data_IF_224302552896
#
_entry.id   IF_224302552896
#
_cell.length_a   1.000
_cell.length_b   1.000
_cell.length_c   1.000
_cell.angle_alpha   90.00
_cell.angle_beta   90.00
_cell.angle_gamma   90.00
#
_symmetry.space_group_name_H-M   'P 1'
#
loop_
_entity.id
_entity.type
_entity.pdbx_description
1 polymer ?
#
# COMPACT_ATOMS: atom_id res chain seq x y z
N UNK A 1 5.32 -11.77 12.19
CA UNK A 1 6.33 -12.50 10.99
C UNK A 1 5.99 -14.33 11.71
N UNK A 2 5.43 -14.94 11.01
CA UNK A 2 5.88 -16.22 11.42
C UNK A 2 6.77 -17.10 11.24
N UNK A 3 7.56 -18.16 12.18
CA UNK A 3 8.33 -18.78 11.87
C UNK A 3 8.49 -19.96 11.19
N UNK A 4 9.08 -20.48 9.76
CA UNK A 4 8.66 -21.37 9.14
C UNK A 4 10.05 -22.40 9.19
N UNK A 5 10.40 -23.63 9.75
CA UNK A 5 11.17 -24.69 10.26
C UNK A 5 11.47 -25.56 9.35
N UNK A 6 10.16 -26.09 8.75
CA UNK A 6 10.38 -26.80 7.99
C UNK A 6 9.67 -27.06 6.05
N UNK A 7 9.46 -28.28 5.69
CA UNK A 7 8.94 -27.76 4.47
C UNK A 7 7.04 -28.28 4.43
N UNK A 8 6.92 -28.81 5.39
CA UNK A 8 5.46 -29.02 5.41
C UNK A 8 4.96 -27.79 6.29
N UNK A 9 5.24 -26.69 6.99
CA UNK A 9 5.28 -25.65 7.28
C UNK A 9 4.94 -24.70 6.04
N UNK A 10 6.10 -24.75 5.20
CA UNK A 10 6.41 -24.16 3.97
C UNK A 10 4.93 -24.19 2.87
N UNK A 11 4.60 -25.20 3.10
CA UNK A 11 3.88 -25.80 1.80
C UNK A 11 2.67 -25.49 2.56
N UNK A 12 2.07 -25.51 3.81
CA UNK A 12 1.18 -24.93 4.29
C UNK A 12 1.02 -23.57 4.59
N UNK A 13 2.07 -22.57 4.51
CA UNK A 13 2.03 -21.57 4.99
C UNK A 13 1.64 -20.91 3.31
N UNK A 14 2.16 -21.19 2.16
CA UNK A 14 2.36 -20.79 1.03
C UNK A 14 0.73 -21.26 0.51
N UNK A 15 0.22 -22.34 0.79
CA UNK A 15 -1.04 -22.77 0.51
C UNK A 15 -2.46 -22.28 0.80
N UNK A 16 -1.84 -21.78 1.91
CA UNK A 16 -3.46 -21.25 3.29
C UNK A 16 -4.15 -20.72 2.62
N UNK A 17 -5.55 -21.27 2.79
CA UNK A 17 -6.85 -20.22 2.42
C UNK A 17 -6.48 -18.70 2.75
N UNK A 18 -7.06 -18.14 1.55
CA UNK A 18 -7.28 -16.37 1.64
C UNK A 18 -6.76 -15.82 0.29
N UNK A 19 -7.16 -14.84 0.12
CA UNK A 19 -6.65 -13.88 -1.05
C UNK A 19 -5.35 -12.98 -0.68
N UNK A 20 -4.87 -13.51 0.09
CA UNK A 20 -3.40 -13.03 0.54
C UNK A 20 -2.41 -13.49 -0.10
N UNK A 21 -1.43 -12.06 -0.25
CA UNK A 21 0.01 -12.46 -0.68
C UNK A 21 0.52 -13.34 0.53
N UNK A 22 1.27 -14.41 0.48
CA UNK A 22 2.22 -15.10 1.32
C UNK A 22 3.84 -14.75 0.83
N UNK A 23 4.37 -13.66 1.23
CA UNK A 23 5.73 -13.51 1.76
C UNK A 23 6.71 -14.25 2.45
N UNK A 24 7.90 -14.95 1.72
CA UNK A 24 8.63 -15.75 2.43
C UNK A 24 9.79 -15.28 2.35
N UNK A 25 10.46 -14.77 3.98
CA UNK A 25 11.86 -13.89 3.44
C UNK A 25 12.92 -15.13 4.16
N UNK A 26 14.01 -15.78 3.19
CA UNK A 26 14.44 -16.44 3.45
C UNK A 26 16.07 -15.46 3.90
N UNK A 27 16.29 -16.07 5.30
CA UNK A 27 17.05 -15.16 6.19
C UNK A 27 18.47 -16.04 6.44
N UNK A 28 19.26 -15.62 7.23
CA UNK A 28 20.59 -15.98 7.47
C UNK A 28 20.49 -15.27 8.93
N UNK A 29 20.75 -15.84 10.37
CA UNK A 29 21.17 -15.08 11.88
C UNK A 29 22.45 -14.59 11.95
N UNK A 30 23.87 -14.69 10.55
CA UNK A 30 24.88 -14.06 10.65
C UNK A 30 24.60 -12.83 9.68
N UNK A 31 23.20 -12.89 8.99
CA UNK A 31 23.16 -11.49 8.06
C UNK A 31 22.55 -10.25 8.67
N UNK A 32 23.43 -9.01 8.56
CA UNK A 32 22.72 -7.76 8.79
C UNK A 32 21.83 -7.26 7.91
N UNK A 33 21.98 -7.31 6.90
CA UNK A 33 20.67 -7.16 6.18
C UNK A 33 19.76 -7.47 5.84
N UNK A 34 19.46 -8.92 6.82
CA UNK A 34 18.23 -9.92 7.08
C UNK A 34 17.70 -9.31 8.64
N UNK A 35 18.66 -8.39 9.17
CA UNK A 35 17.99 -8.08 10.58
C UNK A 35 17.71 -6.43 9.96
N UNK A 36 18.24 -5.53 8.91
CA UNK A 36 17.17 -4.95 8.66
C UNK A 36 16.07 -4.88 8.09
N UNK A 37 16.25 -6.10 7.33
CA UNK A 37 14.57 -6.15 7.02
C UNK A 37 13.61 -6.62 8.06
N UNK A 38 13.91 -7.25 9.03
CA UNK A 38 13.09 -7.43 10.37
C UNK A 38 12.92 -6.19 11.10
N UNK A 39 13.68 -5.72 10.80
CA UNK A 39 12.95 -4.08 11.61
C UNK A 39 12.16 -3.28 10.63
N UNK A 40 12.77 -3.24 8.84
CA UNK A 40 11.83 -2.47 8.40
C UNK A 40 10.48 -3.20 8.04
N UNK A 41 10.27 -4.62 8.35
CA UNK A 41 8.34 -5.23 8.19
C UNK A 41 7.99 -5.01 9.45
N UNK A 42 8.95 -4.46 10.57
CA UNK A 42 7.72 -4.52 12.13
C UNK A 42 7.57 -2.85 11.57
N UNK A 43 8.52 -1.94 11.07
CA UNK A 43 7.81 -0.80 11.25
C UNK A 43 6.54 -0.58 10.12
N UNK A 44 6.66 -1.35 9.10
CA UNK A 44 5.92 -1.31 8.05
C UNK A 44 4.08 -1.94 8.21
N UNK A 45 4.45 -2.91 9.52
CA UNK A 45 3.20 -3.81 10.04
C UNK A 45 2.70 -2.48 10.85
N UNK A 46 2.98 -1.30 11.84
CA UNK A 46 2.87 -0.70 12.65
C UNK A 46 2.01 0.22 11.59
N UNK A 47 2.08 0.47 10.23
CA UNK A 47 1.85 1.83 9.30
C UNK A 47 0.44 0.75 9.00
N UNK A 48 -0.52 1.10 9.03
CA UNK A 48 -1.78 0.79 8.05
C UNK A 48 -2.21 1.04 6.57
N UNK A 49 -0.77 1.46 6.39
CA UNK A 49 -0.81 1.84 4.88
C UNK A 49 -0.60 0.72 3.84
N UNK A 50 0.17 -0.25 4.46
CA UNK A 50 0.46 -0.87 3.41
C UNK A 50 -0.53 -2.19 3.45
N UNK A 51 -1.40 -1.72 4.29
CA UNK A 51 -2.66 -3.06 4.18
C UNK A 51 -2.88 -3.88 4.76
N UNK A 52 -3.27 -5.39 5.22
CA UNK A 52 -3.60 -6.29 5.86
C UNK A 52 -3.42 -7.09 4.91
N UNK A 53 -3.31 -7.11 3.79
CA UNK A 53 -4.06 -8.38 2.93
C UNK A 53 -2.64 -9.35 2.41
N UNK A 54 -2.20 -9.48 3.40
CA UNK A 54 -0.45 -10.09 3.15
C UNK A 54 -0.08 -10.36 4.47
N UNK A 55 0.57 -11.99 4.39
CA UNK A 55 1.32 -12.28 5.83
C UNK A 55 2.93 -12.72 5.30
N UNK A 56 3.64 -12.52 6.50
CA UNK A 56 5.14 -12.57 6.07
C UNK A 56 5.16 -13.38 7.27
N UNK A 57 6.43 -14.88 6.72
CA UNK A 57 6.76 -15.80 6.72
C UNK A 57 8.39 -15.37 6.82
N UNK A 58 9.15 -16.12 7.79
CA UNK A 58 10.70 -16.46 8.03
C UNK A 58 11.19 -17.76 7.86
N UNK A 59 11.90 -17.76 7.24
CA UNK A 59 12.43 -19.05 7.01
C UNK A 59 14.12 -19.05 7.12
N UNK A 60 14.77 -19.75 7.74
CA UNK A 60 16.40 -19.72 8.04
C UNK A 60 16.81 -20.80 6.64
N UNK A 61 17.75 -19.75 5.75
CA UNK A 61 18.04 -20.56 4.68
C UNK A 61 19.22 -21.65 4.75
N UNK A 62 19.85 -21.37 5.89
CA UNK A 62 21.02 -22.60 6.39
C UNK A 62 20.05 -23.88 6.52
N UNK A 63 19.42 -23.88 7.55
CA UNK A 63 18.26 -24.89 8.02
C UNK A 63 17.77 -25.70 7.24
N UNK A 64 17.45 -24.87 5.76
CA UNK A 64 16.52 -25.31 4.98
C UNK A 64 17.16 -24.94 3.19
N UNK A 65 18.55 -25.74 3.13
CA UNK A 65 19.00 -25.64 2.02
C UNK A 65 18.27 -26.47 1.00
N UNK A 66 17.37 -27.71 0.96
CA UNK A 66 16.60 -27.89 -0.34
C UNK A 66 15.79 -27.15 -0.74
N UNK A 67 14.84 -26.36 0.03
CA UNK A 67 14.32 -25.25 -0.13
C UNK A 67 14.35 -23.83 -0.85
N UNK A 68 15.73 -23.51 -0.20
CA UNK A 68 16.49 -23.12 -0.56
C UNK A 68 16.90 -23.36 -1.85
N UNK A 69 17.54 -24.41 -2.61
CA UNK A 69 18.10 -24.34 -3.52
C UNK A 69 16.72 -24.66 -4.95
N UNK A 70 15.78 -25.73 -4.02
CA UNK A 70 14.31 -25.62 -5.29
C UNK A 70 13.92 -24.34 -6.00
N UNK A 71 13.80 -23.46 -5.03
CA UNK A 71 13.48 -21.97 -4.99
C UNK A 71 14.51 -21.01 -5.71
N UNK A 72 15.81 -21.73 -5.88
CA UNK A 72 16.97 -21.10 -6.34
C UNK A 72 17.20 -19.72 -5.67
N UNK A 73 17.42 -19.91 -4.30
CA UNK A 73 17.79 -19.00 -3.58
C UNK A 73 19.29 -18.57 -3.41
N UNK A 74 20.17 -17.93 -4.17
CA UNK A 74 21.92 -18.05 -4.34
C UNK A 74 22.46 -16.26 -3.51
N UNK A 75 21.24 -16.03 -2.77
CA UNK A 75 21.70 -14.68 -1.93
C UNK A 75 20.84 -14.56 -0.65
N UNK A 76 21.43 -14.40 0.11
CA UNK A 76 20.86 -13.60 1.30
C UNK A 76 20.54 -12.57 1.48
N UNK A 77 19.71 -11.77 1.86
CA UNK A 77 18.20 -12.01 1.93
C UNK A 77 17.60 -11.88 0.86
N UNK A 78 16.77 -12.93 0.97
CA UNK A 78 15.93 -13.02 -0.43
C UNK A 78 14.28 -13.44 -0.06
N UNK A 79 13.37 -12.49 -0.86
CA UNK A 79 12.11 -12.39 -0.49
C UNK A 79 11.55 -13.30 -1.91
N UNK A 80 10.71 -14.04 -1.83
CA UNK A 80 10.18 -14.73 -2.26
C UNK A 80 8.65 -14.33 -1.72
N UNK A 81 7.47 -13.80 -3.08
CA UNK A 81 6.05 -13.91 -2.86
C UNK A 81 5.33 -14.64 -3.69
N UNK A 82 4.40 -15.22 -2.87
CA UNK A 82 3.20 -16.23 -3.53
C UNK A 82 1.70 -15.66 -3.23
N UNK A 83 1.18 -16.45 -4.40
CA UNK A 83 -0.44 -16.26 -4.30
C UNK A 83 -1.05 -17.65 -4.51
N UNK A 84 -2.06 -17.62 -3.86
CA UNK A 84 -2.72 -19.49 -4.20
C UNK A 84 -1.15 -20.72 -4.35
N UNK A 85 -0.36 -20.49 -3.80
CA UNK A 85 0.76 -21.34 -3.85
C UNK A 85 2.29 -21.42 -5.09
N UNK A 86 1.44 -20.05 -6.03
CA UNK A 86 2.31 -19.62 -7.58
C UNK A 86 3.38 -18.67 -6.42
N UNK A 87 4.89 -19.26 -7.52
CA UNK A 87 5.36 -17.65 -7.01
C UNK A 87 5.00 -16.67 -8.15
N UNK A 88 5.04 -15.27 -7.37
CA UNK A 88 4.57 -14.49 -8.27
C UNK A 88 5.83 -13.28 -8.15
N UNK A 89 6.45 -13.16 -7.49
CA UNK A 89 7.52 -11.89 -7.30
C UNK A 89 8.26 -12.44 -6.27
N UNK A 90 9.60 -12.04 -6.97
CA UNK A 90 11.02 -12.50 -5.97
C UNK A 90 11.88 -10.70 -5.68
N UNK A 91 12.58 -10.84 -4.36
CA UNK A 91 13.51 -9.43 -4.51
C UNK A 91 14.92 -10.35 -4.00
N UNK A 92 16.05 -9.92 -4.62
CA UNK A 92 17.25 -11.09 -4.16
C UNK A 92 17.55 -9.17 -3.02
N UNK A 93 18.38 -9.46 -2.26
CA UNK A 93 19.32 -8.44 -1.74
C UNK A 93 18.01 -7.49 -0.43
N UNK A 94 18.64 -6.56 -0.06
CA UNK A 94 18.16 -5.63 1.01
C UNK A 94 17.51 -4.61 -0.07
N UNK A 95 16.57 -4.47 -0.25
CA UNK A 95 15.62 -3.61 -1.32
C UNK A 95 14.73 -2.82 -0.48
N UNK A 96 14.62 -2.27 0.42
CA UNK A 96 13.19 -1.34 0.74
C UNK A 96 12.45 -1.51 -0.29
N UNK A 97 12.82 -0.52 -0.84
CA UNK A 97 11.93 0.23 -1.95
C UNK A 97 10.66 -0.54 -2.69
N UNK A 98 11.58 -1.91 -3.04
CA UNK A 98 10.87 -3.31 -3.73
C UNK A 98 9.53 -3.69 -2.83
N UNK A 99 10.23 -3.74 -1.75
CA UNK A 99 9.32 -4.70 -0.81
C UNK A 99 8.21 -3.69 -0.47
N UNK A 100 8.14 -2.52 -0.60
CA UNK A 100 7.05 -1.43 0.06
C UNK A 100 5.80 -1.66 -1.51
N UNK A 101 6.82 -1.44 -2.22
CA UNK A 101 6.55 -1.84 -3.99
C UNK A 101 5.17 -2.88 -3.93
N UNK A 102 5.92 -4.10 -3.31
CA UNK A 102 5.18 -5.41 -3.15
C UNK A 102 4.12 -5.53 -2.20
N UNK A 103 3.89 -5.02 -1.28
CA UNK A 103 3.30 -4.72 -0.05
C UNK A 103 1.81 -4.20 -0.29
N UNK A 104 2.46 -2.54 -1.94
CA UNK A 104 0.96 -2.33 -1.78
C UNK A 104 0.58 -3.13 -3.08
N UNK A 105 1.28 -3.75 -3.92
CA UNK A 105 0.28 -4.39 -5.32
C UNK A 105 -0.24 -5.62 -4.34
N UNK A 106 0.31 -5.78 -3.30
CA UNK A 106 -0.53 -7.03 -2.40
C UNK A 106 -1.81 -6.44 -2.27
N UNK A 107 -2.10 -5.12 -1.62
CA UNK A 107 -3.30 -4.36 -1.36
C UNK A 107 -3.97 -4.38 -2.31
N UNK A 108 -3.44 -4.24 -3.59
CA UNK A 108 -4.43 -3.94 -4.72
C UNK A 108 -4.75 -5.05 -5.33
N UNK A 109 -4.69 -5.88 -5.79
CA UNK A 109 -4.85 -7.60 -5.78
C UNK A 109 -5.46 -8.23 -4.81
N UNK A 110 -5.54 -7.89 -3.41
CA UNK A 110 -6.66 -8.20 -2.32
C UNK A 110 -8.19 -7.51 -2.63
N UNK A 111 -8.36 -6.05 -3.13
CA UNK A 111 -8.95 -5.23 -3.17
C UNK A 111 -9.68 -5.59 -4.64
N UNK A 112 -9.14 -5.94 -5.51
CA UNK A 112 -9.16 -6.49 -7.06
C UNK A 112 -10.26 -7.41 -7.05
N UNK A 113 -9.24 -8.69 -6.58
CA UNK A 113 -10.23 -10.32 -5.77
C UNK A 113 -11.35 -9.68 -5.53
N UNK A 114 -11.21 -9.48 -4.14
CA UNK A 114 -12.79 -8.99 -3.38
C UNK A 114 -13.93 -8.19 -4.35
N UNK A 115 -13.37 -7.01 -5.39
CA UNK A 115 -14.85 -6.92 -6.03
C UNK A 115 -15.03 -7.64 -6.98
N UNK A 116 -14.23 -8.73 -7.49
CA UNK A 116 -14.44 -10.09 -8.59
C UNK A 116 -15.10 -11.19 -7.86
N UNK A 117 -14.81 -11.43 -6.76
CA UNK A 117 -16.07 -12.04 -6.02
C UNK A 117 -17.44 -11.74 -5.33
N UNK A 118 -17.33 -10.05 -5.19
CA UNK A 118 -18.51 -9.76 -5.33
C UNK A 118 -19.03 -9.68 -6.35
N UNK A 119 -19.25 -9.55 -7.43
CA UNK A 119 -19.16 -9.17 -8.65
C UNK A 119 -19.59 -10.51 -9.28
N UNK A 120 -19.03 -11.65 -9.28
CA UNK A 120 -19.66 -13.12 -9.26
C UNK A 120 -20.70 -13.63 -7.95
N UNK A 121 -20.99 -12.76 -6.97
CA UNK A 121 -21.89 -13.44 -5.73
C UNK A 121 -23.26 -12.44 -6.71
N UNK A 122 -22.50 -11.31 -7.05
CA UNK A 122 -23.99 -11.06 -7.65
C UNK A 122 -24.64 -11.48 -8.97
N UNK A 123 -23.94 -12.11 -9.52
CA UNK A 123 -24.43 -12.62 -10.68
C UNK A 123 -25.32 -14.10 -10.29
N UNK A 124 -24.96 -14.46 -9.31
CA UNK A 124 -25.43 -15.67 -8.50
C UNK A 124 -26.72 -15.46 -7.52
N UNK A 125 -27.06 -13.54 -7.64
CA UNK A 125 -27.96 -13.46 -6.43
C UNK A 125 -29.15 -12.38 -7.48
N UNK A 126 -29.31 -13.21 -8.70
CA UNK A 126 -30.13 -12.39 -9.50
C UNK A 126 -31.67 -12.43 -8.77
N UNK A 127 -31.98 -12.11 -7.76
CA UNK A 127 -33.51 -11.95 -6.90
C UNK A 127 -33.71 -11.13 -5.66
N UNK A 128 -32.70 -10.27 -5.79
CA UNK A 128 -33.37 -8.86 -5.20
C UNK A 128 -32.62 -7.93 -5.50
N UNK A 129 -34.23 -7.37 -6.57
CA UNK A 129 -33.62 -5.66 -7.36
C UNK A 129 -33.79 -4.43 -6.36
N UNK A 130 -34.15 -4.60 -4.86
CA UNK A 130 -34.04 -3.71 -3.77
C UNK A 130 -33.06 -3.41 -3.51
N UNK A 131 -31.69 -4.12 -3.68
CA UNK A 131 -30.54 -3.92 -2.65
C UNK A 131 -29.19 -3.17 -3.71
N UNK A 132 -29.48 -3.72 -4.81
CA UNK A 132 -28.84 -3.42 -5.96
C UNK A 132 -28.53 -2.07 -6.00
N UNK A 133 -29.79 -1.49 -6.21
CA UNK A 133 -30.11 0.44 -6.11
C UNK A 133 -29.89 0.85 -5.05
N UNK A 134 -29.78 0.89 -3.66
CA UNK A 134 -28.72 1.00 -2.69
C UNK A 134 -27.51 1.54 -2.65
N UNK A 135 -26.92 0.00 -3.04
CA UNK A 135 -25.53 0.50 -3.06
C UNK A 135 -24.82 1.42 -4.16
N UNK A 136 -24.97 0.58 -5.39
CA UNK A 136 -24.84 1.80 -6.77
C UNK A 136 -24.94 3.56 -6.30
N UNK A 137 -26.25 3.74 -5.37
CA UNK A 137 -26.76 5.31 -5.27
C UNK A 137 -25.30 5.64 -3.95
N UNK A 138 -25.03 4.47 -2.57
CA UNK A 138 -23.87 5.07 -1.95
C UNK A 138 -22.60 5.12 -2.56
N UNK A 139 -22.15 4.49 -3.86
CA UNK A 139 -21.46 4.34 -4.16
C UNK A 139 -20.89 5.66 -5.12
N UNK A 140 -22.04 5.53 -5.84
CA UNK A 140 -22.10 7.39 -6.59
C UNK A 140 -22.24 8.65 -5.49
N UNK A 141 -22.84 8.55 -4.47
CA UNK A 141 -22.99 9.35 -3.48
C UNK A 141 -21.34 9.89 -2.68
N UNK A 142 -20.75 8.32 -2.78
CA UNK A 142 -19.67 8.55 -1.87
C UNK A 142 -18.55 9.14 -3.14
N UNK A 143 -18.32 8.95 -4.52
CA UNK A 143 -17.87 9.08 -5.83
C UNK A 143 -17.67 10.99 -5.68
N UNK A 144 -19.50 10.83 -5.78
CA UNK A 144 -19.84 12.60 -5.98
C UNK A 144 -19.07 13.39 -4.66
N UNK A 145 -18.76 12.94 -3.32
CA UNK A 145 -18.37 13.31 -1.88
C UNK A 145 -16.88 13.61 -2.36
N UNK A 146 -15.79 12.48 -2.49
CA UNK A 146 -14.63 12.38 -2.97
C UNK A 146 -14.24 13.63 -4.10
N UNK A 147 -15.29 13.66 -5.05
CA UNK A 147 -14.81 14.71 -5.98
C UNK A 147 -14.71 15.94 -5.74
N UNK A 148 -15.95 16.11 -4.90
CA UNK A 148 -16.06 17.54 -4.19
C UNK A 148 -15.03 17.75 -3.17
N UNK A 149 -14.49 16.84 -2.33
CA UNK A 149 -13.07 17.02 -1.64
C UNK A 149 -11.92 17.28 -2.22
N UNK A 150 -11.72 16.57 -2.99
CA UNK A 150 -10.44 16.62 -4.31
C UNK A 150 -10.32 17.91 -4.64
N UNK A 151 -11.78 18.52 -5.09
CA UNK A 151 -11.84 20.18 -5.52
C UNK A 151 -12.02 21.37 -4.82
N UNK A 152 -11.39 21.25 -3.54
CA UNK A 152 -11.83 21.93 -2.06
C UNK A 152 -11.21 23.16 -2.49
N UNK A 153 -9.92 22.86 -3.17
CA UNK A 153 -8.97 23.73 -3.20
C UNK A 153 -8.21 23.91 -4.33
N UNK A 154 -7.25 24.27 -5.41
CA UNK A 154 -6.52 24.03 -6.07
C UNK A 154 -5.67 23.31 -5.66
N UNK A 155 -4.93 22.92 -4.76
CA UNK A 155 -4.14 22.49 -4.34
C UNK A 155 -4.93 21.64 -3.06
N UNK A 156 -4.70 20.35 -2.86
CA UNK A 156 -5.59 19.36 -2.02
C UNK A 156 -4.64 18.15 -1.45
N UNK A 157 -4.54 18.13 -0.39
CA UNK A 157 -3.45 16.97 0.30
C UNK A 157 -4.40 16.36 1.64
N UNK A 158 -4.36 15.11 1.24
CA UNK A 158 -5.19 14.22 2.18
C UNK A 158 -4.20 13.48 2.76
N UNK A 159 -3.81 13.72 4.13
CA UNK A 159 -2.89 13.13 4.99
C UNK A 159 -3.73 12.29 6.15
N UNK A 160 -2.61 11.65 7.11
CA UNK A 160 -2.69 11.10 8.34
C UNK A 160 -2.67 12.42 9.47
N UNK A 161 -3.62 13.08 10.08
CA UNK A 161 -3.53 13.80 11.04
C UNK A 161 -3.88 15.48 10.16
N UNK A 162 -2.87 16.10 10.57
CA UNK A 162 -3.12 17.56 10.45
C UNK A 162 -1.91 18.59 10.16
N UNK A 163 -1.68 19.16 9.62
CA UNK A 163 -0.39 20.10 8.68
C UNK A 163 0.39 20.46 10.52
N UNK A 164 -0.48 20.62 11.42
CA UNK A 164 0.56 21.15 12.69
C UNK A 164 0.80 20.20 13.56
N UNK A 165 -0.09 18.58 13.23
CA UNK A 165 0.39 17.25 13.75
C UNK A 165 -0.08 16.11 12.94
N UNK A 166 1.22 15.85 12.06
CA UNK A 166 0.94 14.67 11.24
C UNK A 166 1.36 13.50 12.20
N UNK A 167 0.17 12.46 11.35
CA UNK A 167 0.09 11.15 12.75
C UNK A 167 1.16 10.28 11.93
N UNK A 168 2.01 10.31 11.01
CA UNK A 168 2.84 9.64 10.15
C UNK A 168 4.23 10.22 9.94
N UNK A 169 5.46 9.37 9.42
CA UNK A 169 6.64 10.34 8.75
C UNK A 169 6.60 10.71 7.17
N UNK A 170 5.57 10.25 6.67
CA UNK A 170 5.21 10.71 5.23
C UNK A 170 4.45 11.69 4.88
N UNK A 171 3.59 12.07 6.30
CA UNK A 171 2.63 13.06 5.75
C UNK A 171 3.36 14.49 6.23
N UNK A 172 4.17 14.10 7.82
CA UNK A 172 5.53 15.27 7.95
C UNK A 172 6.54 15.52 7.00
N UNK A 173 6.44 15.00 6.57
CA UNK A 173 7.50 14.95 5.22
C UNK A 173 7.06 15.85 3.96
N UNK A 174 5.91 15.16 3.12
CA UNK A 174 5.25 16.10 2.48
C UNK A 174 4.89 17.59 2.63
N UNK A 175 4.76 17.91 4.23
CA UNK A 175 4.19 19.34 4.68
C UNK A 175 5.04 19.70 4.93
N UNK A 176 6.29 19.29 5.08
CA UNK A 176 8.00 19.94 5.50
C UNK A 176 8.23 20.34 3.94
N UNK A 177 7.58 20.04 2.37
CA UNK A 177 7.93 20.07 1.52
C UNK A 177 7.37 21.20 0.96
N UNK A 178 6.19 21.13 1.04
CA UNK A 178 5.35 22.30 0.62
C UNK A 178 5.59 23.34 1.62
N UNK A 179 5.55 23.33 2.36
CA UNK A 179 5.95 24.73 3.80
C UNK A 179 7.44 25.56 3.20
N UNK A 180 7.82 24.64 2.66
CA UNK A 180 9.89 24.59 2.76
C UNK A 180 9.55 26.14 0.92
N UNK A 181 8.58 25.53 -0.01
CA UNK A 181 8.45 26.45 -1.00
C UNK A 181 7.41 27.17 -0.63
N UNK A 182 6.90 27.49 -0.06
CA UNK A 182 5.67 28.45 0.31
C UNK A 182 4.05 28.29 -0.37
N UNK A 183 3.64 26.60 -0.71
CA UNK A 183 2.63 26.93 -1.13
C UNK A 183 1.65 26.59 -0.58
N UNK A 184 0.23 27.34 -0.52
CA UNK A 184 -1.03 27.15 0.46
C UNK A 184 -1.51 25.95 -0.57
N UNK A 185 -2.21 25.08 0.47
CA UNK A 185 -2.84 23.71 0.19
C UNK A 185 -3.73 23.90 1.31
N UNK A 186 -5.07 23.44 1.07
CA UNK A 186 -5.97 22.62 2.12
C UNK A 186 -5.95 20.91 2.21
N UNK A 187 -6.35 20.47 3.75
CA UNK A 187 -5.67 19.53 4.21
C UNK A 187 -7.17 18.62 4.22
N UNK A 188 -7.15 16.86 4.21
CA UNK A 188 -8.00 16.37 4.60
C UNK A 188 -7.73 15.36 5.79
N UNK A 189 -7.66 15.35 6.72
CA UNK A 189 -7.36 14.10 7.86
C UNK A 189 -8.10 12.81 7.93
N UNK A 190 -7.54 11.61 7.04
CA UNK A 190 -8.12 10.56 6.00
C UNK A 190 -8.36 9.49 7.79
N UNK A 191 -7.82 9.72 8.74
CA UNK A 191 -8.13 9.20 9.89
C UNK A 191 -8.94 9.39 10.30
N UNK A 192 -9.69 10.58 10.20
CA UNK A 192 -11.14 10.94 10.60
C UNK A 192 -12.14 10.56 9.73
N UNK A 193 -11.95 9.37 8.75
CA UNK A 193 -13.31 9.12 7.90
C UNK A 193 -12.69 8.09 6.76
N UNK A 194 -13.16 6.90 7.43
CA UNK A 194 -12.73 5.58 6.87
C UNK A 194 -13.76 5.58 5.72
N UNK A 195 -14.21 5.80 5.54
CA UNK A 195 -15.38 6.07 3.96
C UNK A 195 -14.32 6.53 2.68
N UNK A 196 -14.31 7.72 3.41
CA UNK A 196 -13.03 8.68 2.21
C UNK A 196 -11.79 7.89 1.99
N UNK A 197 -11.16 7.49 3.43
CA UNK A 197 -10.08 7.08 3.10
C UNK A 197 -9.83 5.65 2.58
N UNK A 198 -10.38 4.78 2.13
CA UNK A 198 -10.67 3.53 1.15
C UNK A 198 -11.01 4.02 0.12
N UNK A 199 -12.28 4.65 0.03
CA UNK A 199 -12.78 5.16 -1.29
C UNK A 199 -11.99 5.81 -2.21
N UNK A 200 -11.39 6.87 -1.84
CA UNK A 200 -10.20 7.95 -2.23
C UNK A 200 -9.08 6.30 -3.43
N UNK A 201 -8.45 5.30 -2.05
CA UNK A 201 -7.58 4.78 -3.26
C UNK A 201 -8.34 4.24 -3.96
N UNK A 202 -9.60 3.96 -4.60
CA UNK A 202 -10.09 3.05 -5.37
C UNK A 202 -10.64 4.28 -6.45
N UNK A 203 -11.23 5.24 -6.23
CA UNK A 203 -11.39 6.58 -7.22
C UNK A 203 -10.06 7.03 -7.65
N UNK A 204 -9.20 6.83 -7.20
CA UNK A 204 -8.00 7.79 -7.64
C UNK A 204 -6.47 6.65 -8.22
N UNK A 205 -7.35 4.92 -8.23
CA UNK A 205 -5.98 3.78 -8.61
C UNK A 205 -4.84 4.49 -7.61
N UNK A 206 -4.85 4.67 -6.47
CA UNK A 206 -3.75 4.97 -5.82
C UNK A 206 -3.49 4.60 -4.72
N UNK A 207 -3.19 3.44 -3.63
CA UNK A 207 -2.99 2.54 -2.70
C UNK A 207 -2.88 3.52 -0.94
N UNK A 208 -1.73 4.31 -1.71
CA UNK A 208 -1.45 5.45 -0.23
C UNK A 208 -1.55 6.37 -0.03
N UNK A 209 -1.17 6.77 1.30
CA UNK A 209 -0.93 8.28 1.54
C UNK A 209 0.24 8.71 2.30
N UNK A 210 0.48 10.37 2.00
CA UNK A 210 -0.15 11.41 1.52
C UNK A 210 -0.89 10.68 -0.42
N UNK A 211 -1.44 11.84 -0.40
CA UNK A 211 -2.04 12.14 -1.96
C UNK A 211 -2.46 13.51 -1.73
N UNK A 212 -1.32 13.90 -2.79
CA UNK A 212 -1.62 15.41 -3.50
C UNK A 212 -2.84 15.67 -4.45
N UNK A 213 -3.11 16.14 -4.45
CA UNK A 213 -4.09 16.97 -6.23
C UNK A 213 -3.73 18.34 -5.94
N UNK A 214 -3.59 18.52 -7.84
CA UNK A 214 -3.55 19.72 -8.12
C UNK A 214 -4.81 20.12 -9.19
N UNK A 215 -5.33 20.91 -9.04
CA UNK A 215 -7.38 21.64 -9.48
C UNK A 215 -7.64 19.89 -9.89
N UNK A 216 -7.71 19.23 -8.94
CA UNK A 216 -8.47 18.43 -9.10
C UNK A 216 -7.99 16.73 -9.77
N UNK A 217 -6.70 16.81 -10.07
CA UNK A 217 -5.65 15.60 -10.98
C UNK A 217 -4.62 15.24 -9.54
N UNK A 218 -4.83 14.42 -9.51
CA UNK A 218 -3.75 13.20 -8.64
C UNK A 218 -2.21 13.80 -9.15
N UNK A 219 -1.41 14.53 -8.26
CA UNK A 219 0.10 14.58 -8.16
C UNK A 219 1.22 13.15 -7.93
N UNK A 220 0.49 12.33 -6.70
CA UNK A 220 1.16 11.46 -6.19
C UNK A 220 1.43 11.37 -4.73
N UNK A 221 1.99 10.55 -4.38
CA UNK A 221 2.63 10.40 -2.85
C UNK A 221 3.71 11.43 -2.43
N UNK A 222 4.32 11.56 -1.32
CA UNK A 222 5.25 11.81 -1.06
C UNK A 222 7.12 11.97 -1.80
N UNK A 223 6.99 11.03 -2.96
CA UNK A 223 8.22 10.79 -3.69
C UNK A 223 8.01 11.74 -4.80
N UNK A 224 6.67 11.06 -5.29
CA UNK A 224 6.47 11.83 -6.75
C UNK A 224 6.77 13.05 -7.13
N UNK A 225 5.88 14.14 -5.33
CA UNK A 225 5.82 15.42 -5.63
C UNK A 225 7.19 15.54 -5.09
N UNK A 226 8.27 15.20 -4.07
CA UNK A 226 9.25 15.35 -4.07
C UNK A 226 10.01 15.77 -5.25
N UNK A 227 10.04 14.55 -6.44
CA UNK A 227 10.79 14.63 -7.85
C UNK A 227 10.27 15.95 -8.32
N UNK A 228 9.08 15.76 -8.88
CA UNK A 228 8.41 17.13 -9.53
C UNK A 228 8.66 18.31 -9.15
N UNK A 229 8.91 18.49 -7.78
CA UNK A 229 9.47 19.62 -7.06
C UNK A 229 10.64 20.23 -7.21
N UNK A 230 11.65 19.61 -8.11
CA UNK A 230 12.92 19.43 -8.40
C UNK A 230 12.69 20.61 -9.39
N UNK A 231 11.94 20.39 -10.54
CA UNK A 231 11.07 21.32 -11.17
C UNK A 231 10.87 22.65 -11.12
N UNK A 232 11.58 23.84 -11.15
CA UNK A 232 10.97 25.35 -10.96
C UNK A 232 9.97 25.54 -11.60
N UNK A 233 9.87 25.62 -13.22
CA UNK A 233 8.29 25.43 -13.69
C UNK A 233 7.22 24.72 -12.95
N UNK A 234 7.10 23.44 -12.12
CA UNK A 234 5.97 22.94 -11.90
C UNK A 234 6.07 23.77 -10.55
N UNK A 235 7.06 24.06 -9.66
CA UNK A 235 6.73 24.87 -8.42
C UNK A 235 6.25 26.14 -8.40
N UNK A 236 6.36 27.20 -9.92
CA UNK A 236 5.87 27.95 -10.15
C UNK A 236 4.15 27.75 -10.15
N UNK A 237 4.24 26.55 -10.49
CA UNK A 237 2.14 26.51 -11.17
C UNK A 237 1.66 26.09 -10.00
N UNK A 238 2.32 25.93 -8.72
CA UNK A 238 1.83 26.04 -7.48
C UNK A 238 1.13 26.85 -6.67
N UNK A 239 -0.32 27.35 -6.07
CA UNK A 239 -0.44 28.36 -5.04
C UNK A 239 0.57 28.86 -4.23
N UNK A 240 0.69 29.80 -3.96
CA UNK A 240 1.61 30.15 -2.69
C UNK A 240 0.71 31.24 -2.10
N UNK A 241 1.40 31.09 -0.99
CA UNK A 241 0.91 31.93 0.60
C UNK A 241 1.24 33.29 0.17
N UNK A 242 0.28 34.25 0.06
CA UNK A 242 0.16 35.47 0.53
C UNK A 242 0.58 36.03 1.45
#
# INVERSE_FOLDING_TARGET
MQAINTREQFEDFINSEGNFTKIVLFSASWSEACTDYDKLILELKDEKEYGTDYEIGKLAAEENEEMAKEYQVNSIPTILAFQKGKLIDRIEGFIPTKLKELLIKSTFDAIAAKKENIDKLRETAEKTEGEEKSEEKQQEELNERLKRLINKERLTLFMKGSPTEPKCGFSQQIVKLLKAHNVQFWTFDILLDEQVRQGLKVYSDWPTYPQLYLDGELLGGIDVVREEMKDPAFVEKLPKLV
#
